data_IF_474959770243
#
_entry.id   IF_474959770243
#
_cell.length_a   1.000
_cell.length_b   1.000
_cell.length_c   1.000
_cell.angle_alpha   90.00
_cell.angle_beta   90.00
_cell.angle_gamma   90.00
#
_symmetry.space_group_name_H-M   'P 1'
#
loop_
_entity.id
_entity.type
_entity.pdbx_description
1 polymer ?
#
# COMPACT_ATOMS: atom_id res chain seq x y z
N UNK A 1 -18.39 -1.24 2.24
CA UNK A 1 -16.79 -1.68 2.49
C UNK A 1 -16.35 -2.67 2.61
N UNK A 2 -14.85 -2.41 1.59
CA UNK A 2 -13.85 -3.22 1.01
C UNK A 2 -12.87 -2.77 1.79
N UNK A 3 -12.72 -3.67 2.84
CA UNK A 3 -11.67 -3.98 3.47
C UNK A 3 -10.22 -3.85 2.56
N UNK A 4 -9.11 -3.24 1.98
CA UNK A 4 -8.10 -3.78 1.30
C UNK A 4 -7.73 -5.14 1.97
N UNK A 5 -7.85 -6.47 1.66
CA UNK A 5 -7.66 -7.95 2.14
C UNK A 5 -6.10 -7.72 2.58
N UNK A 6 -5.87 -7.80 3.81
CA UNK A 6 -4.62 -7.80 4.46
C UNK A 6 -4.15 -9.13 3.48
N UNK A 7 -3.55 -8.76 2.67
CA UNK A 7 -2.74 -9.59 1.29
C UNK A 7 -2.74 -9.50 0.42
N UNK A 8 -3.29 -8.56 -0.37
CA UNK A 8 -3.21 -8.11 -1.50
C UNK A 8 -2.20 -7.23 -2.01
N UNK A 9 -1.56 -7.74 -3.02
CA UNK A 9 -0.79 -6.89 -3.89
C UNK A 9 -1.43 -6.25 -4.61
N UNK A 10 -1.10 -4.88 -4.21
CA UNK A 10 -2.09 -3.70 -5.27
C UNK A 10 -1.60 -3.25 -6.85
N UNK A 11 0.00 -3.80 -6.97
CA UNK A 11 0.13 -3.72 -8.15
C UNK A 11 0.51 -4.55 -9.30
N UNK A 12 0.46 -5.94 -8.53
CA UNK A 12 0.78 -7.37 -8.78
C UNK A 12 -0.16 -8.13 -9.75
N UNK A 13 -0.05 -8.69 -10.95
CA UNK A 13 -1.02 -9.36 -11.76
C UNK A 13 -0.99 -11.02 -11.48
N UNK A 14 -1.86 -10.98 -10.35
CA UNK A 14 -1.94 -11.87 -9.50
C UNK A 14 -2.00 -13.90 -10.60
N UNK A 15 -2.81 -13.14 -11.76
CA UNK A 15 -2.75 -14.45 -12.68
C UNK A 15 -1.51 -14.80 -13.72
N UNK A 16 -0.74 -14.11 -13.67
CA UNK A 16 0.80 -14.37 -14.15
C UNK A 16 1.97 -15.57 -13.15
N UNK A 17 2.03 -15.13 -11.98
CA UNK A 17 2.61 -16.23 -11.50
C UNK A 17 1.81 -17.31 -10.66
N UNK A 18 0.34 -17.39 -10.52
CA UNK A 18 -0.07 -18.66 -9.91
C UNK A 18 0.46 -20.19 -10.40
N UNK A 19 1.74 -20.14 -11.32
CA UNK A 19 2.25 -21.39 -11.78
C UNK A 19 3.34 -21.88 -10.93
N UNK A 20 3.69 -21.15 -9.72
CA UNK A 20 4.92 -21.34 -9.32
C UNK A 20 4.83 -22.28 -7.62
N UNK A 21 4.40 -23.53 -7.60
CA UNK A 21 4.46 -24.13 -6.31
C UNK A 21 5.26 -23.69 -5.22
N UNK A 22 6.22 -22.99 -5.26
CA UNK A 22 6.71 -22.36 -3.69
C UNK A 22 6.43 -21.24 -4.02
N UNK A 23 5.87 -19.95 -3.20
CA UNK A 23 5.88 -18.72 -3.19
C UNK A 23 6.29 -18.38 -1.28
N UNK A 24 6.93 -17.13 -0.87
CA UNK A 24 6.89 -16.80 0.33
C UNK A 24 6.32 -15.14 0.24
N UNK A 25 5.06 -14.76 1.21
CA UNK A 25 4.70 -13.55 0.87
C UNK A 25 4.85 -13.23 2.29
N UNK A 26 5.39 -11.76 2.70
CA UNK A 26 5.15 -10.96 3.95
C UNK A 26 4.32 -9.81 3.39
N UNK A 27 3.45 -9.22 4.35
CA UNK A 27 2.64 -7.97 4.45
C UNK A 27 2.55 -7.56 6.23
N UNK A 28 3.18 -5.71 5.88
CA UNK A 28 3.22 -5.03 7.06
C UNK A 28 2.51 -3.89 6.38
N UNK A 29 1.73 -3.63 7.20
CA UNK A 29 1.04 -2.32 7.51
C UNK A 29 1.01 -1.43 9.11
N UNK A 30 1.25 0.18 8.80
CA UNK A 30 1.21 0.54 9.97
C UNK A 30 0.61 2.15 9.33
N UNK A 31 -0.51 2.16 10.36
CA UNK A 31 -1.70 3.06 10.61
C UNK A 31 -1.14 4.26 12.00
N UNK A 32 -0.61 5.16 11.08
CA UNK A 32 -0.09 6.67 12.05
C UNK A 32 -1.39 7.78 12.26
N UNK A 33 -1.85 7.50 13.16
CA UNK A 33 -2.96 8.42 13.10
C UNK A 33 -2.42 9.85 13.71
N UNK A 34 -2.64 10.65 13.50
CA UNK A 34 -2.40 12.06 13.61
C UNK A 34 -0.61 12.66 13.74
N UNK A 35 -0.07 11.86 13.15
CA UNK A 35 1.05 11.57 13.64
C UNK A 35 2.14 12.28 12.80
N UNK A 36 2.12 13.20 11.85
CA UNK A 36 2.72 14.59 11.02
C UNK A 36 1.92 15.35 11.35
N UNK A 37 0.71 15.94 11.15
CA UNK A 37 -0.08 16.80 10.39
C UNK A 37 -0.87 16.99 12.26
N UNK A 38 -0.91 16.30 13.10
CA UNK A 38 -2.19 16.32 14.35
C UNK A 38 -0.98 17.02 15.27
N UNK A 39 0.05 17.27 14.93
CA UNK A 39 1.41 18.37 15.77
C UNK A 39 1.12 19.99 14.88
N UNK A 40 0.95 20.32 13.91
CA UNK A 40 0.68 21.64 13.49
C UNK A 40 -0.85 22.62 13.89
N UNK A 41 -0.27 23.34 14.58
CA UNK A 41 -1.97 23.81 14.99
C UNK A 41 -2.90 24.06 13.70
N UNK A 42 -4.13 23.84 13.70
CA UNK A 42 -4.38 24.00 12.43
C UNK A 42 -5.11 23.31 11.84
N UNK A 43 -4.30 22.38 11.79
CA UNK A 43 -4.04 20.74 10.45
C UNK A 43 -4.95 19.80 11.71
N UNK A 44 -4.65 19.87 13.06
CA UNK A 44 -4.86 18.83 13.88
C UNK A 44 -6.27 18.45 14.08
N UNK A 45 -7.42 19.77 13.94
CA UNK A 45 -8.82 18.79 13.45
C UNK A 45 -9.50 18.56 12.34
N UNK A 46 -8.73 18.45 11.10
CA UNK A 46 -9.03 17.66 9.81
C UNK A 46 -8.68 15.69 9.99
N UNK A 47 -8.27 15.74 11.03
CA UNK A 47 -8.57 14.04 11.89
C UNK A 47 -7.70 13.27 10.78
N UNK A 48 -6.87 13.39 9.95
CA UNK A 48 -6.26 12.48 8.78
C UNK A 48 -5.07 11.73 9.44
N UNK A 49 -5.42 10.59 8.76
CA UNK A 49 -4.43 9.43 9.54
C UNK A 49 -3.58 9.07 8.21
N UNK A 50 -1.98 9.07 8.35
CA UNK A 50 -0.83 8.12 7.48
C UNK A 50 -1.17 6.82 7.42
N UNK A 51 -0.86 6.06 6.26
CA UNK A 51 -0.87 4.32 6.60
C UNK A 51 0.16 4.33 5.73
N UNK A 52 1.37 3.11 6.15
CA UNK A 52 1.87 2.90 5.63
C UNK A 52 2.44 1.05 5.44
N UNK A 53 2.31 1.02 4.23
CA UNK A 53 2.63 -0.40 3.98
C UNK A 53 3.50 -0.85 3.06
N UNK A 54 4.08 -2.06 3.45
CA UNK A 54 4.81 -3.31 3.15
C UNK A 54 4.79 -4.17 2.31
N UNK A 55 4.78 -4.49 1.19
CA UNK A 55 4.20 -5.81 0.80
C UNK A 55 5.54 -6.50 -0.09
N UNK A 56 5.78 -7.45 0.43
CA UNK A 56 7.25 -8.85 -0.18
C UNK A 56 6.51 -10.12 -0.71
N UNK A 57 7.28 -9.80 -1.79
CA UNK A 57 6.92 -11.33 -2.39
C UNK A 57 8.02 -12.12 -3.09
N UNK A 58 8.34 -13.01 -2.56
CA UNK A 58 9.41 -14.19 -3.25
C UNK A 58 8.45 -15.19 -3.87
N UNK A 59 8.73 -15.46 -5.23
CA UNK A 59 8.80 -16.69 -6.02
C UNK A 59 9.55 -16.91 -7.06
N UNK A 60 9.88 -18.22 -7.31
CA UNK A 60 10.90 -18.46 -8.48
C UNK A 60 11.08 -17.90 -9.29
N UNK A 61 9.93 -17.48 -10.02
CA UNK A 61 9.57 -16.68 -11.14
C UNK A 61 9.87 -14.82 -10.99
N UNK A 62 9.66 -14.72 -9.62
CA UNK A 62 9.78 -13.27 -9.39
C UNK A 62 10.94 -13.07 -7.84
N UNK A 63 12.01 -13.42 -8.06
CA UNK A 63 13.09 -13.47 -6.56
C UNK A 63 12.54 -12.37 -5.63
N UNK A 64 12.30 -10.95 -6.12
CA UNK A 64 12.45 -9.94 -4.88
C UNK A 64 11.71 -8.97 -5.44
N UNK A 65 10.75 -9.42 -5.60
CA UNK A 65 9.29 -7.59 -5.82
C UNK A 65 8.93 -7.48 -4.06
N UNK A 66 9.47 -6.19 -4.03
CA UNK A 66 9.29 -5.48 -3.21
C UNK A 66 8.24 -4.60 -3.40
N UNK A 67 7.20 -4.07 -2.80
CA UNK A 67 5.77 -2.75 -2.89
C UNK A 67 5.91 -2.20 -1.54
N UNK A 68 6.26 -0.85 -1.75
CA UNK A 68 6.04 0.46 -0.55
C UNK A 68 4.75 0.90 -0.69
N UNK A 69 3.68 1.12 0.16
CA UNK A 69 2.20 2.08 -0.18
C UNK A 69 2.74 2.87 0.85
N UNK A 70 2.59 4.52 0.78
CA UNK A 70 2.19 5.46 1.57
C UNK A 70 0.90 5.85 0.92
N UNK A 71 0.09 5.77 2.65
CA UNK A 71 -1.37 6.41 2.14
C UNK A 71 -1.83 7.44 3.05
N UNK A 72 -2.56 8.10 2.63
CA UNK A 72 -3.46 9.22 3.13
C UNK A 72 -4.97 9.59 3.66
N UNK A 73 -5.63 9.27 4.56
CA UNK A 73 -6.86 8.52 4.63
C UNK A 73 -7.48 10.01 5.32
N UNK A 74 -8.87 9.68 5.26
CA UNK A 74 -9.70 11.00 5.86
C UNK A 74 -9.59 12.01 5.30
N UNK A 75 -9.16 12.37 4.13
CA UNK A 75 -8.92 13.69 3.30
C UNK A 75 -10.69 14.30 3.20
N UNK A 76 -11.06 15.08 4.10
CA UNK A 76 -12.25 15.46 3.77
C UNK A 76 -13.23 14.60 4.31
N UNK A 77 -12.72 13.93 5.59
CA UNK A 77 -13.32 12.41 5.76
C UNK A 77 -14.18 11.65 4.78
N UNK A 78 -13.78 12.01 3.54
CA UNK A 78 -14.66 11.36 2.41
C UNK A 78 -13.30 10.53 1.41
N UNK A 79 -12.23 11.33 1.66
CA UNK A 79 -10.92 10.41 0.51
C UNK A 79 -9.81 10.18 1.22
N UNK A 80 -9.44 9.06 0.41
CA UNK A 80 -7.99 8.44 0.89
C UNK A 80 -7.54 8.45 -0.47
N UNK A 81 -6.05 8.64 -0.50
CA UNK A 81 -5.01 8.76 -1.45
C UNK A 81 -4.03 7.62 -0.79
N UNK A 82 -3.69 6.60 -1.79
CA UNK A 82 -2.44 5.91 -1.79
C UNK A 82 -2.07 5.67 -2.64
N UNK A 83 -0.07 6.33 -2.67
CA UNK A 83 0.88 6.37 -3.50
C UNK A 83 1.43 4.82 -3.23
N UNK A 84 1.74 4.07 -4.59
CA UNK A 84 2.56 2.65 -4.44
C UNK A 84 3.77 2.72 -5.39
N UNK A 85 4.79 2.20 -4.27
CA UNK A 85 6.12 1.98 -5.45
C UNK A 85 6.63 0.56 -5.28
N UNK A 86 6.81 0.37 -6.48
CA UNK A 86 7.08 -1.06 -6.63
C UNK A 86 8.59 -1.39 -7.05
N UNK A 87 9.49 -2.14 -6.62
CA UNK A 87 10.66 -2.53 -6.85
C UNK A 87 11.12 -3.77 -7.34
N UNK A 88 11.10 -3.94 -8.85
CA UNK A 88 11.67 -5.35 -8.97
C UNK A 88 12.70 -5.36 -10.13
N UNK A 89 13.76 -6.10 -9.17
CA UNK A 89 15.27 -6.11 -9.52
C UNK A 89 14.95 -6.78 -11.49
N UNK A 90 13.95 -7.54 -11.25
CA UNK A 90 13.79 -8.21 -12.96
C UNK A 90 13.66 -7.19 -13.96
N UNK A 91 12.46 -6.64 -14.10
CA UNK A 91 13.27 -5.59 -15.02
C UNK A 91 12.41 -4.05 -15.32
N UNK A 92 11.65 -3.35 -14.39
CA UNK A 92 10.84 -2.15 -14.23
C UNK A 92 9.87 -1.62 -13.05
N UNK A 93 10.34 -0.71 -12.58
CA UNK A 93 10.00 -0.21 -10.80
C UNK A 93 8.27 0.63 -11.45
N UNK A 94 7.49 0.15 -10.90
CA UNK A 94 6.04 0.65 -11.58
C UNK A 94 5.54 0.91 -10.38
N UNK A 95 5.64 2.54 -10.89
CA UNK A 95 4.58 3.21 -9.32
C UNK A 95 2.92 3.20 -10.18
N UNK A 96 2.16 3.54 -8.87
CA UNK A 96 0.97 3.38 -8.77
C UNK A 96 0.25 4.41 -7.65
N UNK A 97 -1.01 5.45 -8.48
CA UNK A 97 -1.56 6.27 -7.03
C UNK A 97 -3.22 5.43 -7.09
N UNK A 98 -3.74 5.08 -5.88
CA UNK A 98 -5.14 5.07 -5.50
C UNK A 98 -5.85 5.81 -5.22
N UNK A 99 -6.79 6.01 -5.85
CA UNK A 99 -7.93 7.01 -5.03
C UNK A 99 -8.91 6.38 -4.63
N UNK A 100 -9.28 6.58 -3.28
CA UNK A 100 -10.44 5.61 -2.53
C UNK A 100 -11.63 6.49 -1.81
N UNK A 101 -12.62 6.75 -2.34
CA UNK A 101 -13.86 7.38 -1.95
C UNK A 101 -14.65 6.77 -1.16
N UNK A 102 -15.14 7.36 -0.10
CA UNK A 102 -15.49 6.62 0.87
C UNK A 102 -15.29 5.91 1.90
N UNK A 103 -14.75 5.88 3.14
CA UNK A 103 -14.73 4.84 4.11
C UNK A 103 -15.46 3.75 4.48
#
# INVERSE_FOLDING_TARGET
MQEALPGAFQLMDYYRYSSANEYLQGHFSHRFDGLLLGKIPGLRNLGWAMLLEANYLYTEALPHYLELGIGIEKIFSLLRIDYYYSLNRAENAHWGIRLRFGS
#
